data_IF_527003167343
#
_entry.id   IF_527003167343
#
_cell.length_a   1.000
_cell.length_b   1.000
_cell.length_c   1.000
_cell.angle_alpha   90.00
_cell.angle_beta   90.00
_cell.angle_gamma   90.00
#
_symmetry.space_group_name_H-M   'P 1'
#
loop_
_entity.id
_entity.type
_entity.pdbx_description
1 polymer ?
#
# COMPACT_ATOMS: atom_id res chain seq x y z
N UNK A 1 -3.60 2.70 -20.39
CA UNK A 1 -3.54 1.97 -18.69
C UNK A 1 -4.33 1.26 -18.65
N UNK A 2 -5.60 1.24 -19.04
CA UNK A 2 -6.36 -0.14 -18.56
C UNK A 2 -5.96 -1.40 -19.56
N UNK A 3 -5.28 -1.65 -20.32
CA UNK A 3 -4.68 -2.92 -21.19
C UNK A 3 -3.91 -3.33 -20.13
N UNK A 4 -2.53 -2.16 -19.45
CA UNK A 4 -1.58 -2.88 -18.70
C UNK A 4 -2.11 -3.26 -17.39
N UNK A 5 -3.28 -2.81 -16.70
CA UNK A 5 -3.76 -3.43 -15.29
C UNK A 5 -4.21 -4.94 -15.94
N UNK A 6 -5.06 -5.02 -16.95
CA UNK A 6 -5.47 -6.08 -17.19
C UNK A 6 -4.46 -7.42 -17.23
N UNK A 7 -3.55 -6.90 -18.37
CA UNK A 7 -2.55 -7.76 -18.08
C UNK A 7 -1.58 -8.54 -16.38
N UNK A 8 -1.52 -6.94 -15.68
CA UNK A 8 -1.03 -7.33 -14.54
C UNK A 8 -1.79 -8.45 -13.73
N UNK A 9 -2.94 -8.43 -13.97
CA UNK A 9 -4.45 -9.22 -13.74
C UNK A 9 -4.02 -10.66 -14.07
N UNK A 10 -3.81 -10.86 -15.13
CA UNK A 10 -3.95 -12.02 -15.73
C UNK A 10 -2.81 -12.65 -15.33
N UNK A 11 -1.29 -11.91 -14.60
CA UNK A 11 -0.56 -12.95 -14.21
C UNK A 11 -0.59 -13.47 -12.70
N UNK A 12 -1.16 -12.41 -12.18
CA UNK A 12 -1.76 -13.23 -10.88
C UNK A 12 -2.81 -14.41 -10.93
N UNK A 13 -3.46 -14.16 -11.92
CA UNK A 13 -4.63 -15.29 -11.73
C UNK A 13 -4.06 -16.86 -12.04
N UNK A 14 -2.37 -16.70 -12.75
CA UNK A 14 -1.58 -17.95 -12.58
C UNK A 14 -1.16 -18.84 -11.20
N UNK A 15 -1.37 -17.34 -10.46
CA UNK A 15 -1.13 -17.75 -8.92
C UNK A 15 -2.40 -18.17 -7.80
N UNK A 16 -3.59 -18.48 -8.80
CA UNK A 16 -5.06 -18.00 -8.06
C UNK A 16 -5.11 -18.78 -6.58
N UNK A 17 -4.27 -20.00 -6.09
CA UNK A 17 -4.16 -20.69 -5.22
C UNK A 17 -3.79 -20.33 -3.87
N UNK A 18 -2.71 -19.54 -4.07
CA UNK A 18 -1.65 -18.45 -3.38
C UNK A 18 -2.68 -16.98 -3.50
N UNK A 19 -3.19 -16.70 -3.87
CA UNK A 19 -3.84 -15.43 -4.39
C UNK A 19 -5.14 -15.96 -3.42
N UNK A 20 -5.64 -16.44 -3.49
CA UNK A 20 -6.74 -17.51 -3.06
C UNK A 20 -6.51 -17.57 -1.20
N UNK A 21 -5.48 -18.46 -1.04
CA UNK A 21 -5.39 -18.32 0.55
C UNK A 21 -4.94 -17.25 1.13
N UNK A 22 -4.34 -15.90 0.66
CA UNK A 22 -4.30 -14.55 0.98
C UNK A 22 -5.12 -13.80 1.02
N UNK A 23 -6.32 -13.75 0.79
CA UNK A 23 -8.14 -13.43 0.72
C UNK A 23 -7.79 -14.16 2.13
N UNK A 24 -8.12 -15.53 2.24
CA UNK A 24 -8.88 -16.08 3.54
C UNK A 24 -7.86 -15.39 4.56
N UNK A 25 -6.85 -15.40 4.18
CA UNK A 25 -6.00 -14.89 5.65
C UNK A 25 -6.02 -13.22 5.76
N UNK A 26 -6.39 -12.85 5.11
CA UNK A 26 -7.03 -11.30 5.26
C UNK A 26 -8.04 -11.15 5.77
N UNK A 27 -9.32 -12.11 5.35
CA UNK A 27 -10.30 -11.91 5.97
C UNK A 27 -10.73 -12.17 7.13
N UNK A 28 -9.39 -13.12 7.81
CA UNK A 28 -9.30 -13.81 9.29
C UNK A 28 -8.87 -12.82 10.07
N UNK A 29 -7.73 -11.66 9.41
CA UNK A 29 -7.07 -10.46 10.31
C UNK A 29 -8.28 -9.26 10.32
N UNK A 30 -9.07 -9.35 9.45
CA UNK A 30 -10.31 -8.38 9.43
C UNK A 30 -11.38 -8.80 10.37
N UNK A 31 -11.86 -9.77 10.40
CA UNK A 31 -12.44 -10.73 11.19
C UNK A 31 -11.74 -10.27 13.22
N UNK A 32 -11.05 -11.08 12.97
CA UNK A 32 -10.04 -10.67 14.27
C UNK A 32 -10.03 -9.23 14.98
N UNK A 33 -9.73 -8.20 13.86
CA UNK A 33 -10.63 -6.71 14.10
C UNK A 33 -11.60 -6.53 14.50
N UNK A 34 -12.43 -6.97 13.98
CA UNK A 34 -13.93 -7.08 14.06
C UNK A 34 -14.30 -7.54 15.80
N UNK A 35 -13.84 -8.47 15.95
CA UNK A 35 -13.75 -9.31 17.40
C UNK A 35 -13.20 -8.50 18.20
N UNK A 36 -12.16 -7.49 18.35
CA UNK A 36 -10.90 -6.90 19.11
C UNK A 36 -12.05 -5.60 19.30
N UNK A 37 -12.63 -4.91 18.59
CA UNK A 37 -13.98 -3.87 18.42
C UNK A 37 -15.02 -4.35 19.89
N UNK A 38 -15.65 -5.58 19.35
CA UNK A 38 -16.99 -5.99 19.82
C UNK A 38 -16.41 -6.36 21.43
N UNK A 39 -15.01 -6.78 21.42
CA UNK A 39 -14.05 -7.04 22.91
C UNK A 39 -14.32 -5.79 23.77
N UNK A 40 -13.81 -5.00 22.91
CA UNK A 40 -13.71 -3.67 23.78
C UNK A 40 -15.01 -3.38 24.48
N UNK A 41 -15.85 -3.45 23.48
CA UNK A 41 -17.56 -3.06 23.77
C UNK A 41 -17.89 -3.93 24.93
N UNK A 42 -17.89 -5.14 24.61
CA UNK A 42 -18.19 -5.82 25.77
C UNK A 42 -17.38 -5.72 27.60
N UNK A 43 -16.43 -5.20 27.46
CA UNK A 43 -15.18 -4.86 28.18
C UNK A 43 -16.35 -3.49 29.12
N UNK A 44 -16.64 -2.56 28.40
CA UNK A 44 -17.07 -1.44 28.58
C UNK A 44 -18.31 -1.65 29.08
N UNK A 45 -19.34 -2.94 28.87
CA UNK A 45 -20.60 -2.98 29.30
C UNK A 45 -20.43 -3.63 30.42
N UNK A 46 -19.55 -4.47 31.01
CA UNK A 46 -18.65 -5.25 32.50
C UNK A 46 -18.46 -4.39 33.11
N UNK A 47 -17.75 -3.66 32.75
CA UNK A 47 -17.32 -2.47 33.96
C UNK A 47 -18.72 -1.57 34.17
N UNK A 48 -19.48 -1.51 33.67
CA UNK A 48 -20.77 -0.45 33.60
C UNK A 48 -22.02 -1.42 34.60
N UNK A 49 -22.21 -2.43 34.37
CA UNK A 49 -23.13 -3.74 34.72
C UNK A 49 -22.48 -4.12 36.33
N UNK A 50 -21.57 -3.76 36.92
CA UNK A 50 -20.78 -4.49 38.27
C UNK A 50 -21.30 -6.28 38.14
N UNK A 51 -21.12 -6.77 36.78
CA UNK A 51 -21.82 -8.58 37.12
C UNK A 51 -20.16 -9.01 37.37
N UNK A 52 -20.41 -9.87 38.22
CA UNK A 52 -18.87 -10.65 38.59
C UNK A 52 -18.67 -11.45 36.85
N UNK A 53 -17.75 -10.89 36.36
CA UNK A 53 -17.14 -11.72 35.23
C UNK A 53 -15.70 -12.38 35.81
N UNK A 54 -15.96 -13.67 35.26
CA UNK A 54 -14.07 -14.17 34.86
C UNK A 54 -13.44 -13.82 34.28
N UNK A 55 -12.47 -12.76 35.05
CA UNK A 55 -11.24 -11.74 34.51
C UNK A 55 -10.16 -12.71 33.93
N UNK A 56 -9.83 -13.91 33.95
CA UNK A 56 -9.47 -14.91 33.14
C UNK A 56 -9.92 -15.00 32.02
N UNK A 57 -11.25 -15.49 31.87
CA UNK A 57 -12.20 -15.29 30.28
C UNK A 57 -11.61 -14.15 29.25
N UNK A 58 -11.85 -12.65 30.00
CA UNK A 58 -11.26 -11.91 29.21
C UNK A 58 -10.47 -12.13 28.97
N UNK A 59 -9.66 -12.02 29.99
CA UNK A 59 -7.52 -11.71 29.46
C UNK A 59 -7.51 -12.87 27.89
N UNK A 60 -8.01 -14.18 28.40
CA UNK A 60 -7.78 -15.40 27.43
C UNK A 60 -8.64 -15.02 25.96
N UNK A 61 -9.86 -14.03 26.17
CA UNK A 61 -10.15 -13.67 24.81
C UNK A 61 -9.28 -13.01 24.43
N UNK A 62 -8.47 -11.87 24.86
CA UNK A 62 -7.72 -11.34 23.66
C UNK A 62 -6.23 -11.66 23.53
N UNK A 63 -6.10 -12.40 24.12
CA UNK A 63 -4.79 -13.17 23.46
C UNK A 63 -5.09 -13.98 22.72
N UNK A 64 -6.31 -14.79 22.76
CA UNK A 64 -7.23 -15.21 21.05
C UNK A 64 -7.06 -14.34 20.20
N UNK A 65 -7.83 -13.41 20.30
CA UNK A 65 -8.15 -12.65 19.27
C UNK A 65 -6.71 -11.82 18.56
N UNK A 66 -5.87 -11.46 19.46
CA UNK A 66 -4.30 -11.04 19.25
C UNK A 66 -3.61 -12.47 18.17
N UNK A 67 -3.92 -13.17 18.56
CA UNK A 67 -3.11 -14.75 17.89
C UNK A 67 -3.98 -14.56 16.78
N UNK A 68 -5.07 -14.70 16.73
CA UNK A 68 -5.75 -14.73 14.93
C UNK A 68 -5.71 -13.79 14.30
N UNK A 69 -5.64 -12.23 14.92
CA UNK A 69 -5.11 -11.45 14.16
C UNK A 69 -3.64 -11.81 13.50
N UNK A 70 -2.53 -11.69 14.27
CA UNK A 70 -1.78 -12.01 13.80
C UNK A 70 -1.10 -12.96 12.80
N UNK A 71 -1.87 -14.48 12.84
CA UNK A 71 -2.15 -15.55 12.01
C UNK A 71 -2.29 -14.63 10.66
N UNK A 72 -3.57 -14.37 10.75
CA UNK A 72 -4.12 -13.85 9.26
C UNK A 72 -3.37 -13.22 9.08
N UNK A 73 -3.04 -11.99 9.43
CA UNK A 73 -1.81 -11.27 9.05
C UNK A 73 -0.62 -11.53 8.35
N UNK A 74 0.19 -12.62 9.24
CA UNK A 74 0.98 -13.61 8.38
C UNK A 74 0.42 -14.36 7.25
N UNK A 75 -0.27 -15.05 7.14
CA UNK A 75 -0.88 -15.80 5.54
C UNK A 75 -1.51 -15.10 4.99
N UNK A 76 -2.03 -13.84 4.98
CA UNK A 76 -2.32 -13.01 4.30
C UNK A 76 -1.43 -12.49 3.35
N UNK A 77 -0.08 -12.07 4.08
CA UNK A 77 0.95 -11.25 4.00
C UNK A 77 2.45 -12.09 2.98
N UNK A 78 2.40 -13.41 3.22
CA UNK A 78 3.17 -14.16 2.64
C UNK A 78 2.42 -14.79 1.55
N UNK A 79 1.55 -15.28 1.46
CA UNK A 79 0.86 -15.73 0.36
C UNK A 79 0.68 -14.29 -0.73
N UNK A 80 0.24 -13.34 -0.58
CA UNK A 80 0.22 -12.25 -1.53
C UNK A 80 1.68 -12.03 -1.85
N UNK A 81 2.36 -11.96 -0.83
CA UNK A 81 4.08 -11.80 -1.62
C UNK A 81 4.81 -13.19 -2.01
N UNK A 82 4.11 -14.50 -1.97
CA UNK A 82 4.50 -15.11 -2.72
C UNK A 82 4.02 -14.73 -4.43
N UNK A 83 2.99 -14.68 -4.34
CA UNK A 83 2.12 -13.74 -5.73
C UNK A 83 2.65 -12.98 -6.26
N UNK A 84 3.26 -11.67 -5.87
CA UNK A 84 4.16 -10.50 -6.38
C UNK A 84 5.47 -10.84 -6.88
N UNK A 85 6.16 -12.07 -6.37
CA UNK A 85 7.09 -12.52 -6.57
C UNK A 85 7.20 -13.32 -7.89
N UNK A 86 6.06 -14.13 -7.72
CA UNK A 86 5.63 -15.07 -8.96
C UNK A 86 5.69 -14.24 -10.22
N UNK A 87 4.82 -12.95 -10.05
CA UNK A 87 4.01 -12.24 -11.02
C UNK A 87 5.78 -11.49 -11.55
N UNK A 88 6.53 -11.11 -10.94
CA UNK A 88 8.14 -10.66 -10.65
C UNK A 88 8.91 -11.59 -12.02
N UNK A 89 8.75 -13.26 -11.52
CA UNK A 89 9.43 -14.09 -12.29
C UNK A 89 9.26 -13.90 -13.29
N UNK A 90 7.23 -13.95 -13.55
CA UNK A 90 7.00 -14.32 -14.91
C UNK A 90 7.29 -13.33 -16.17
N UNK A 91 7.12 -11.91 -15.29
CA UNK A 91 7.88 -10.56 -16.29
C UNK A 91 9.01 -10.42 -17.09
N UNK A 92 9.83 -11.24 -15.73
CA UNK A 92 11.56 -11.02 -16.46
C UNK A 92 11.75 -12.38 -17.25
N UNK A 93 10.96 -13.47 -17.16
CA UNK A 93 11.61 -14.58 -17.94
C UNK A 93 10.90 -14.05 -19.48
N UNK A 94 9.71 -13.52 -19.08
CA UNK A 94 9.08 -13.08 -20.76
C UNK A 94 9.55 -11.99 -21.81
N UNK A 95 10.17 -10.74 -20.71
CA UNK A 95 11.18 -10.01 -21.30
C UNK A 95 12.42 -10.44 -21.48
N UNK A 96 13.09 -11.26 -20.77
CA UNK A 96 14.52 -12.54 -21.56
C UNK A 96 13.96 -13.17 -22.51
N UNK A 97 12.85 -13.50 -23.05
CA UNK A 97 12.93 -14.26 -24.07
C UNK A 97 12.59 -13.43 -25.20
N UNK A 98 11.67 -12.29 -25.20
CA UNK A 98 11.65 -11.11 -26.13
C UNK A 98 12.81 -10.85 -26.46
N UNK A 99 14.16 -10.12 -25.49
CA UNK A 99 15.57 -9.76 -26.06
C UNK A 99 16.05 -10.48 -26.72
N UNK A 100 16.45 -12.12 -25.83
CA UNK A 100 16.85 -12.70 -27.09
C UNK A 100 16.70 -12.81 -28.79
N UNK A 101 15.09 -12.81 -29.12
CA UNK A 101 14.50 -12.40 -30.27
C UNK A 101 15.20 -11.34 -30.84
N UNK A 102 15.78 -10.36 -30.30
CA UNK A 102 15.80 -9.11 -30.96
C UNK A 102 17.21 -8.97 -31.80
N UNK A 103 16.84 -8.46 -32.94
CA UNK A 103 17.91 -8.49 -33.83
C UNK A 103 19.01 -7.74 -33.60
N UNK A 104 20.66 -8.38 -34.24
CA UNK A 104 22.17 -7.87 -33.60
C UNK A 104 22.00 -6.15 -33.63
N UNK A 105 21.20 -5.88 -34.38
CA UNK A 105 21.70 -3.88 -34.66
C UNK A 105 20.60 -3.82 -33.48
N UNK A 106 19.94 -4.13 -33.03
CA UNK A 106 19.66 -3.40 -31.23
C UNK A 106 20.51 -3.88 -30.10
N UNK A 107 21.57 -4.49 -30.67
CA UNK A 107 22.42 -4.83 -29.41
C UNK A 107 23.93 -3.82 -29.70
N UNK A 108 23.91 -3.51 -30.89
CA UNK A 108 25.05 -2.63 -31.51
C UNK A 108 24.60 -1.33 -30.84
N UNK A 109 23.53 -0.81 -31.27
CA UNK A 109 23.20 0.60 -31.01
C UNK A 109 22.60 0.93 -29.21
N UNK A 110 22.67 -0.41 -28.83
CA UNK A 110 22.07 -0.19 -26.96
C UNK A 110 23.30 -0.43 -26.25
N UNK A 111 23.66 -0.34 -24.82
CA UNK A 111 24.64 -0.42 -24.06
C UNK A 111 23.67 -1.25 -23.34
N UNK A 112 24.64 -2.60 -23.24
CA UNK A 112 24.42 -3.71 -22.51
C UNK A 112 24.07 -3.58 -21.08
N UNK A 113 24.84 -2.72 -20.33
CA UNK A 113 24.64 -2.20 -19.15
C UNK A 113 22.96 -1.97 -19.00
N UNK A 114 22.51 -0.80 -19.98
CA UNK A 114 21.54 -0.50 -19.90
C UNK A 114 20.01 -1.40 -19.76
N UNK A 115 19.79 -2.54 -20.95
CA UNK A 115 18.94 -3.46 -21.31
C UNK A 115 19.03 -4.44 -20.27
N UNK A 116 20.35 -4.54 -19.33
CA UNK A 116 20.18 -5.74 -18.39
C UNK A 116 19.51 -4.79 -17.04
N UNK A 117 19.94 -3.52 -16.66
CA UNK A 117 19.05 -3.06 -16.01
C UNK A 117 17.58 -2.97 -16.17
N UNK A 118 17.24 -2.40 -17.21
CA UNK A 118 15.71 -2.61 -17.66
C UNK A 118 15.18 -3.87 -17.16
N UNK A 119 15.67 -5.11 -17.19
CA UNK A 119 15.02 -6.70 -16.84
C UNK A 119 15.51 -6.70 -15.55
N UNK A 120 16.08 -6.09 -14.56
CA UNK A 120 16.77 -6.45 -13.40
C UNK A 120 16.15 -5.56 -12.17
N UNK A 121 16.23 -4.46 -12.66
CA UNK A 121 15.82 -3.06 -11.53
C UNK A 121 14.67 -2.73 -11.98
N UNK A 122 14.40 -2.18 -13.22
CA UNK A 122 13.11 -1.41 -13.78
C UNK A 122 11.83 -2.43 -13.24
N UNK A 123 11.99 -3.71 -13.85
CA UNK A 123 10.92 -4.49 -13.77
C UNK A 123 10.98 -4.98 -12.10
N UNK A 124 11.49 -5.34 -11.49
CA UNK A 124 11.10 -5.21 -9.63
C UNK A 124 10.68 -4.03 -9.14
N UNK A 125 11.35 -2.90 -9.60
CA UNK A 125 10.28 -1.52 -9.17
C UNK A 125 8.79 -1.55 -9.41
N UNK A 126 8.57 -1.70 -10.80
CA UNK A 126 6.97 -1.66 -11.33
C UNK A 126 6.37 -2.89 -10.47
N UNK A 127 6.73 -4.17 -11.14
CA UNK A 127 6.31 -4.99 -10.61
C UNK A 127 6.04 -5.23 -8.47
N UNK A 128 6.96 -4.50 -7.93
CA UNK A 128 6.88 -4.70 -6.99
C UNK A 128 5.76 -3.53 -6.25
N UNK A 129 5.76 -2.41 -6.65
CA UNK A 129 5.28 -1.21 -6.65
C UNK A 129 3.41 -1.68 -6.82
N UNK A 130 3.43 -2.57 -7.82
CA UNK A 130 2.03 -3.00 -8.48
C UNK A 130 1.44 -4.02 -7.73
N UNK A 131 2.30 -5.14 -6.93
CA UNK A 131 2.18 -6.03 -6.08
C UNK A 131 1.77 -5.53 -4.74
N UNK A 132 2.62 -4.90 -4.09
CA UNK A 132 1.92 -4.06 -2.69
C UNK A 132 1.35 -3.10 -3.01
N UNK A 133 0.89 -2.25 -4.22
CA UNK A 133 -0.86 -1.70 -4.60
C UNK A 133 -1.65 -2.82 -4.24
N UNK A 134 -1.79 -3.96 -5.07
CA UNK A 134 -2.72 -4.82 -5.09
C UNK A 134 -2.97 -5.94 -3.69
N UNK A 135 -1.65 -5.60 -2.79
CA UNK A 135 -2.10 -6.49 -1.10
C UNK A 135 -2.58 -5.43 -0.15
N UNK A 136 -2.33 -4.07 -0.56
CA UNK A 136 -2.76 -2.85 0.28
C UNK A 136 -4.04 -2.98 -0.04
N UNK A 137 -4.51 -3.14 -1.55
CA UNK A 137 -6.08 -3.07 -1.80
C UNK A 137 -6.82 -3.84 -1.69
N UNK A 138 -6.25 -5.48 -1.58
CA UNK A 138 -7.47 -6.13 -1.04
C UNK A 138 -7.44 -6.53 0.54
N UNK A 139 -5.73 -5.85 1.38
CA UNK A 139 -6.28 -6.16 2.58
C UNK A 139 -7.22 -4.85 3.03
N UNK A 140 -6.92 -4.01 3.26
CA UNK A 140 -7.73 -2.98 3.31
C UNK A 140 -8.90 -2.63 2.91
N UNK A 141 -9.48 -3.53 1.89
CA UNK A 141 -10.52 -3.24 1.35
C UNK A 141 -11.52 -4.35 2.06
N UNK A 142 -10.61 -5.47 2.44
CA UNK A 142 -11.44 -6.45 2.76
C UNK A 142 -11.86 -6.02 4.52
N UNK A 143 -10.40 -5.58 4.93
CA UNK A 143 -11.17 -4.89 6.42
C UNK A 143 -11.90 -3.53 6.36
N UNK A 144 -12.29 -2.87 5.26
CA UNK A 144 -13.40 -1.84 4.78
C UNK A 144 -14.46 -2.24 5.18
N UNK A 145 -14.10 -3.28 4.08
CA UNK A 145 -16.10 -3.89 3.88
C UNK A 145 -16.67 -4.80 5.19
N UNK A 146 -15.72 -4.91 5.84
CA UNK A 146 -15.87 -5.85 6.97
C UNK A 146 -16.30 -4.80 8.06
N UNK A 147 -15.43 -3.81 8.60
CA UNK A 147 -16.10 -3.01 9.33
C UNK A 147 -17.14 -2.27 9.35
N UNK A 148 -17.91 -2.32 7.66
CA UNK A 148 -18.72 -1.62 7.18
C UNK A 148 -20.29 -2.13 7.81
N UNK A 149 -19.80 -3.64 6.91
CA UNK A 149 -21.03 -4.88 7.40
C UNK A 149 -21.17 -4.55 9.09
N UNK A 150 -20.55 -4.42 9.75
CA UNK A 150 -20.64 -4.12 11.36
C UNK A 150 -21.22 -3.29 11.72
N UNK A 151 -20.69 -2.43 11.21
CA UNK A 151 -21.57 -0.80 12.08
C UNK A 151 -22.71 -0.71 11.47
N UNK A 152 -22.93 -1.25 9.99
CA UNK A 152 -24.17 -1.79 9.89
C UNK A 152 -25.88 -2.33 10.67
N UNK A 153 -24.83 -3.46 11.40
CA UNK A 153 -24.84 -4.42 12.32
C UNK A 153 -25.70 -3.96 13.18
N UNK A 154 -24.87 -2.84 14.01
CA UNK A 154 -24.44 -2.11 15.09
C UNK A 154 -25.60 -0.94 15.15
N UNK A 155 -25.74 -0.20 14.13
CA UNK A 155 -26.46 0.88 14.01
C UNK A 155 -26.58 1.62 12.60
N UNK A 156 -27.63 0.64 12.23
CA UNK A 156 -27.15 1.55 10.43
C UNK A 156 -27.78 2.87 10.01
N UNK A 157 -28.22 3.93 11.02
CA UNK A 157 -28.77 4.94 10.94
C UNK A 157 -27.29 5.79 11.22
N UNK A 158 -26.47 6.04 12.09
CA UNK A 158 -25.66 6.35 12.63
C UNK A 158 -24.54 5.77 10.96
N UNK A 159 -24.08 4.47 10.73
CA UNK A 159 -23.43 4.45 9.20
C UNK A 159 -23.61 5.22 8.25
N UNK A 160 -25.38 5.62 8.14
CA UNK A 160 -25.47 6.28 6.86
C UNK A 160 -25.50 7.96 7.34
N UNK A 161 -25.31 8.56 8.10
CA UNK A 161 -25.10 9.52 8.93
C UNK A 161 -23.73 9.57 7.99
N UNK A 162 -22.67 8.57 9.04
CA UNK A 162 -21.25 8.84 8.51
C UNK A 162 -21.18 8.38 6.95
N UNK A 163 -21.63 7.97 6.55
CA UNK A 163 -21.84 7.42 4.94
C UNK A 163 -21.51 9.04 3.75
N UNK A 164 -22.88 9.92 4.30
CA UNK A 164 -23.08 11.00 3.44
C UNK A 164 -22.30 12.08 4.10
N UNK A 165 -21.93 12.12 5.07
CA UNK A 165 -20.78 12.94 5.71
C UNK A 165 -19.18 13.06 5.15
N UNK A 166 -19.02 11.47 5.06
CA UNK A 166 -17.50 11.43 4.48
C UNK A 166 -17.21 11.68 2.91
N UNK A 167 -17.94 12.22 1.87
CA UNK A 167 -17.86 12.90 0.92
C UNK A 167 -17.42 14.03 1.25
N UNK A 168 -18.41 15.06 2.72
CA UNK A 168 -17.66 16.52 2.44
C UNK A 168 -16.19 16.58 3.02
N UNK A 169 -16.28 15.18 3.96
CA UNK A 169 -14.52 15.34 4.32
C UNK A 169 -13.83 15.49 3.65
N UNK A 170 -14.01 14.44 2.60
CA UNK A 170 -13.21 14.28 1.52
C UNK A 170 -12.76 15.53 0.48
N UNK A 171 -14.26 16.31 0.25
CA UNK A 171 -13.81 17.44 -0.21
C UNK A 171 -13.14 18.26 0.26
N UNK A 172 -13.74 18.55 1.37
CA UNK A 172 -12.48 19.67 2.31
C UNK A 172 -10.86 18.90 2.07
N UNK A 173 -10.67 17.74 2.32
CA UNK A 173 -9.20 17.11 2.22
C UNK A 173 -8.59 17.73 1.00
N UNK A 174 -9.68 16.93 0.21
CA UNK A 174 -8.94 17.67 -1.35
C UNK A 174 -9.01 18.77 -1.96
N UNK A 175 -9.42 19.98 -1.24
CA UNK A 175 -8.88 21.20 -1.46
C UNK A 175 -7.96 21.54 -0.90
N UNK A 176 -7.85 21.61 0.72
CA UNK A 176 -6.38 21.23 1.51
C UNK A 176 -5.15 20.84 0.82
N UNK A 177 -5.30 19.75 0.22
CA UNK A 177 -4.73 18.66 -0.27
C UNK A 177 -3.96 19.71 -1.58
N UNK A 178 -4.93 20.51 -2.45
CA UNK A 178 -4.13 20.83 -3.21
C UNK A 178 -3.69 22.64 -2.99
N UNK A 179 -4.07 23.43 -1.79
CA UNK A 179 -3.08 24.29 -1.57
C UNK A 179 -1.89 23.62 -1.02
N UNK A 180 -2.05 22.64 -0.37
CA UNK A 180 -0.44 22.14 0.43
C UNK A 180 0.83 21.79 -0.72
N UNK A 181 0.08 20.92 -2.03
CA UNK A 181 0.80 20.96 -2.82
C UNK A 181 1.62 22.12 -3.91
N UNK A 182 0.54 23.40 -4.06
CA UNK A 182 0.70 24.58 -4.39
C UNK A 182 1.75 25.19 -3.71
N UNK A 183 1.54 24.92 -2.46
CA UNK A 183 2.66 25.78 -1.55
C UNK A 183 3.87 24.62 -1.63
N UNK A 184 3.74 23.42 -1.26
CA UNK A 184 4.96 23.18 -1.41
C UNK A 184 5.97 23.06 -2.66
N UNK A 185 5.29 23.15 -3.76
CA UNK A 185 6.01 22.94 -5.36
C UNK A 185 6.64 24.53 -5.12
N UNK A 186 6.07 25.74 -4.52
CA UNK A 186 6.42 27.33 -4.56
C UNK A 186 7.68 27.01 -3.67
N UNK A 187 8.33 26.43 -2.77
CA UNK A 187 9.20 25.95 -1.77
C UNK A 187 10.31 25.29 -2.64
N UNK A 188 9.98 24.36 -3.12
CA UNK A 188 10.90 23.46 -4.30
C UNK A 188 11.70 24.78 -5.08
N UNK A 189 10.76 25.46 -5.70
CA UNK A 189 11.40 26.34 -6.95
C UNK A 189 12.11 27.37 -6.17
N UNK A 190 11.73 27.55 -4.72
CA UNK A 190 12.31 28.94 -4.07
C UNK A 190 13.61 28.23 -3.54
N UNK A 191 13.65 26.66 -3.01
CA UNK A 191 15.24 26.37 -2.45
C UNK A 191 15.68 25.66 -4.16
N UNK A 192 15.51 25.02 -5.25
CA UNK A 192 16.10 25.52 -6.20
C UNK A 192 16.66 26.95 -6.59
N UNK A 193 16.37 27.89 -6.43
CA UNK A 193 16.98 29.86 -7.00
C UNK A 193 17.97 29.59 -5.37
N UNK A 194 17.34 29.47 -4.29
CA UNK A 194 19.00 29.55 -3.30
C UNK A 194 19.93 28.48 -3.19
N UNK A 195 19.70 27.32 -4.14
CA UNK A 195 20.47 26.38 -4.21
C UNK A 195 21.45 27.47 -5.58
N UNK A 196 20.97 27.43 -6.40
CA UNK A 196 21.49 28.18 -7.98
C UNK A 196 22.32 29.44 -7.43
N UNK A 197 22.00 30.34 -5.91
CA UNK A 197 22.37 31.08 -6.27
C UNK A 197 24.22 31.24 -5.17
N UNK A 198 23.16 30.19 -3.88
CA UNK A 198 24.86 29.11 -3.35
C UNK A 198 25.64 28.94 -4.03
N UNK A 199 25.57 27.68 -5.71
CA UNK A 199 26.26 27.67 -6.49
C UNK A 199 27.18 28.83 -6.92
N UNK A 200 26.27 29.83 -7.39
CA UNK A 200 27.26 30.63 -8.16
C UNK A 200 27.96 31.83 -7.09
N UNK A 201 27.59 31.65 -5.94
CA UNK A 201 28.67 32.15 -4.73
C UNK A 201 29.95 31.59 -4.35
N UNK A 202 29.56 30.18 -4.93
CA UNK A 202 30.44 29.07 -4.62
C UNK A 202 31.92 29.29 -5.63
N UNK A 203 31.19 29.45 -7.01
CA UNK A 203 32.26 29.29 -8.25
C UNK A 203 32.54 30.57 -8.20
N UNK A 204 32.15 31.74 -8.39
CA UNK A 204 32.66 33.41 -8.29
C UNK A 204 33.29 33.70 -6.94
N UNK A 205 33.88 32.60 -6.17
CA UNK A 205 34.11 33.14 -4.91
C UNK A 205 35.75 33.45 -5.10
N UNK A 206 35.98 33.38 -6.16
CA UNK A 206 37.42 34.00 -6.38
C UNK A 206 37.54 35.59 -7.37
N UNK A 207 36.53 35.82 -7.93
CA UNK A 207 36.13 37.06 -8.40
C UNK A 207 35.56 37.88 -7.12
N UNK A 208 34.53 37.16 -6.65
CA UNK A 208 34.50 38.01 -5.12
C UNK A 208 35.48 38.51 -4.05
N UNK A 209 36.24 37.70 -3.86
CA UNK A 209 37.36 38.27 -3.45
C UNK A 209 38.57 38.87 -3.75
N UNK A 210 37.97 39.13 -5.15
CA UNK A 210 39.70 40.33 -5.65
C UNK A 210 38.26 41.25 -6.19
N UNK A 211 37.96 41.45 -5.72
CA UNK A 211 36.90 43.12 -5.50
C UNK A 211 36.51 43.60 -4.34
N UNK A 212 36.73 42.78 -3.39
CA UNK A 212 36.83 43.06 -2.07
C UNK A 212 38.52 43.38 -1.26
#
# INVERSE_FOLDING_TARGET
MKTNIKRLLSYTLRYKFSFVISIIGFITFAAADIAAVEWIRRVIQFINDSSAVNHNLIALALVLIAFMRGLGFFIGNYFMSRVGLGVVHDMRKELFEKLIKLPKYYFDSSQSGQLINRITFTTTQVSGATSNAVKTFVREGTLFTGLLIYLFYLNWKLTLLLLVTAPFIALIVNVAGRRLRKIAKSIQTVMGDVTHIASEAVEGNTEIKSFN
#
